data_IF_553604651049
#
_entry.id   IF_553604651049
#
_cell.length_a   1.000
_cell.length_b   1.000
_cell.length_c   1.000
_cell.angle_alpha   90.00
_cell.angle_beta   90.00
_cell.angle_gamma   90.00
#
_symmetry.space_group_name_H-M   'P 1'
#
loop_
_entity.id
_entity.type
_entity.pdbx_description
1 polymer ?
#
# COMPACT_ATOMS: atom_id res chain seq x y z
N UNK A 1 28.81 35.26 69.38
CA UNK A 1 28.55 34.06 70.45
C UNK A 1 27.42 33.75 69.59
N UNK A 2 27.24 32.04 68.98
CA UNK A 2 26.09 31.41 68.89
C UNK A 2 26.76 30.28 68.72
N UNK A 3 26.56 29.11 69.57
CA UNK A 3 26.46 27.98 69.73
C UNK A 3 26.21 27.38 68.47
N UNK A 4 27.15 26.63 68.10
CA UNK A 4 26.23 25.35 67.05
C UNK A 4 25.94 24.35 67.80
N UNK A 5 24.37 23.78 67.95
CA UNK A 5 24.20 22.26 68.57
C UNK A 5 24.15 21.64 67.63
N UNK A 6 25.59 20.76 68.46
CA UNK A 6 25.42 19.07 67.53
C UNK A 6 24.24 18.75 67.70
N UNK A 7 24.08 18.09 65.97
CA UNK A 7 23.43 16.79 65.80
C UNK A 7 23.66 15.49 66.36
N UNK A 8 22.83 15.25 67.04
CA UNK A 8 22.82 13.41 67.45
C UNK A 8 22.13 12.79 65.80
N UNK A 9 23.61 12.21 65.11
CA UNK A 9 22.92 10.54 64.45
C UNK A 9 22.06 9.98 64.84
N UNK A 10 21.21 9.44 64.50
CA UNK A 10 20.45 8.44 65.12
C UNK A 10 20.46 7.42 64.85
N UNK A 11 20.92 6.57 66.42
CA UNK A 11 21.25 5.18 66.51
C UNK A 11 21.03 4.33 65.31
N UNK A 12 22.49 3.36 65.24
CA UNK A 12 21.90 2.29 64.10
C UNK A 12 21.21 1.59 64.03
N UNK A 13 20.34 1.01 65.37
CA UNK A 13 19.34 0.34 65.62
C UNK A 13 17.96 1.42 65.24
N UNK A 14 17.35 2.27 65.15
CA UNK A 14 16.55 2.98 64.46
C UNK A 14 16.54 2.83 63.19
N UNK A 15 18.11 3.00 62.23
CA UNK A 15 18.40 2.97 60.69
C UNK A 15 17.81 1.44 60.44
N UNK A 16 18.21 0.50 61.04
CA UNK A 16 18.04 -1.11 61.37
C UNK A 16 16.08 -1.28 60.63
N UNK A 17 15.65 -0.49 61.67
CA UNK A 17 13.82 -0.49 61.98
C UNK A 17 13.46 -0.45 61.33
N UNK A 18 14.11 1.29 60.05
CA UNK A 18 13.40 1.74 59.02
C UNK A 18 13.89 1.01 57.89
N UNK A 19 14.59 0.34 57.52
CA UNK A 19 15.22 -0.73 56.52
C UNK A 19 14.10 -2.32 56.73
N UNK A 20 14.30 -2.71 58.08
CA UNK A 20 13.22 -4.03 57.74
C UNK A 20 11.97 -3.31 57.02
N UNK A 21 11.68 -2.58 58.08
CA UNK A 21 10.17 -1.80 57.65
C UNK A 21 10.21 -1.53 56.23
N UNK A 22 10.94 -1.16 55.37
CA UNK A 22 10.91 -0.76 53.65
C UNK A 22 10.99 -2.64 53.14
N UNK A 23 11.88 -3.11 53.29
CA UNK A 23 11.79 -4.47 52.72
C UNK A 23 11.09 -5.05 52.83
N UNK A 24 10.12 -4.96 53.87
CA UNK A 24 8.92 -5.97 54.06
C UNK A 24 7.59 -5.03 53.60
N UNK A 25 7.65 -3.98 53.38
CA UNK A 25 6.56 -3.38 52.57
C UNK A 25 6.80 -3.39 50.79
N UNK A 26 8.02 -3.35 50.57
CA UNK A 26 8.76 -4.05 49.25
C UNK A 26 7.86 -5.56 49.00
N UNK A 27 8.65 -6.43 49.86
CA UNK A 27 7.93 -7.53 49.88
C UNK A 27 6.26 -8.06 49.54
N UNK A 28 5.88 -7.14 50.42
CA UNK A 28 3.93 -6.95 50.37
C UNK A 28 3.66 -6.61 48.88
N UNK A 29 4.34 -5.39 48.60
CA UNK A 29 3.75 -4.88 47.07
C UNK A 29 4.89 -6.10 46.16
N UNK A 30 5.70 -6.74 45.64
CA UNK A 30 5.65 -7.40 45.15
C UNK A 30 4.91 -9.38 45.16
N UNK A 31 4.14 -9.17 46.02
CA UNK A 31 3.42 -10.34 46.64
C UNK A 31 1.76 -9.96 46.13
N UNK A 32 1.03 -8.20 46.48
CA UNK A 32 0.08 -8.04 45.46
C UNK A 32 0.30 -7.82 43.91
N UNK A 33 1.62 -7.91 43.33
CA UNK A 33 1.72 -7.80 42.27
C UNK A 33 1.44 -9.19 41.59
N UNK A 34 1.95 -10.19 42.59
CA UNK A 34 2.31 -11.87 41.98
C UNK A 34 0.61 -12.09 42.29
N UNK A 35 0.12 -11.67 43.54
CA UNK A 35 -1.32 -12.31 43.78
C UNK A 35 -2.29 -11.39 42.86
N UNK A 36 -1.87 -10.18 41.87
CA UNK A 36 -3.04 -9.52 41.20
C UNK A 36 -2.58 -10.04 39.75
N UNK A 37 -1.19 -10.78 39.55
CA UNK A 37 -1.05 -11.25 38.04
C UNK A 37 -1.62 -13.11 38.49
N UNK A 38 -1.68 -13.68 39.06
CA UNK A 38 -2.38 -14.88 39.25
C UNK A 38 -3.79 -14.68 39.32
N UNK A 39 -4.43 -13.87 39.97
CA UNK A 39 -5.99 -13.41 39.66
C UNK A 39 -6.14 -12.86 38.30
N UNK A 40 -5.25 -12.60 37.50
CA UNK A 40 -5.82 -11.81 36.26
C UNK A 40 -5.18 -13.44 35.30
N UNK A 41 -5.04 -14.74 35.71
CA UNK A 41 -4.81 -15.85 34.93
C UNK A 41 -5.59 -17.12 35.26
N UNK A 42 -6.74 -17.46 35.12
CA UNK A 42 -7.32 -18.31 34.80
C UNK A 42 -9.03 -18.07 35.42
N UNK A 43 -9.57 -17.22 34.54
CA UNK A 43 -10.96 -17.50 33.01
C UNK A 43 -11.34 -17.17 31.87
N UNK A 44 -10.77 -17.92 31.03
CA UNK A 44 -10.79 -18.08 29.38
C UNK A 44 -10.73 -19.63 28.90
N UNK A 45 -11.59 -20.41 29.33
CA UNK A 45 -11.45 -20.69 28.13
C UNK A 45 -11.77 -20.76 26.77
N UNK A 46 -11.02 -21.21 25.94
CA UNK A 46 -10.95 -21.88 24.45
C UNK A 46 -12.39 -21.81 23.76
N UNK A 47 -12.18 -21.39 22.92
CA UNK A 47 -13.60 -21.14 21.81
C UNK A 47 -13.37 -19.86 21.57
N UNK A 48 -12.75 -18.96 20.49
CA UNK A 48 -13.61 -18.49 19.33
C UNK A 48 -11.66 -17.61 18.86
N UNK A 49 -10.75 -18.09 18.54
CA UNK A 49 -9.86 -17.90 17.45
C UNK A 49 -10.38 -17.89 16.27
N UNK A 50 -11.77 -17.79 15.81
CA UNK A 50 -12.17 -18.46 14.67
C UNK A 50 -12.64 -17.34 13.98
N UNK A 51 -13.66 -15.85 14.76
CA UNK A 51 -14.17 -15.26 14.23
C UNK A 51 -13.97 -13.97 13.09
N UNK A 52 -12.48 -13.72 13.46
CA UNK A 52 -12.43 -12.21 12.38
C UNK A 52 -12.21 -12.98 11.10
N UNK A 53 -10.97 -14.34 11.17
CA UNK A 53 -10.63 -14.44 9.86
C UNK A 53 -11.85 -15.60 8.78
N UNK A 54 -12.94 -15.56 9.86
CA UNK A 54 -14.13 -16.60 9.02
C UNK A 54 -15.06 -16.12 8.89
N UNK A 55 -15.51 -14.46 9.37
CA UNK A 55 -16.37 -13.79 8.93
C UNK A 55 -15.88 -13.20 7.58
N UNK A 56 -14.22 -13.01 8.03
CA UNK A 56 -14.07 -12.37 6.70
C UNK A 56 -13.93 -13.20 5.35
N UNK A 57 -13.29 -14.46 5.13
CA UNK A 57 -13.40 -15.57 4.55
C UNK A 57 -14.84 -15.48 4.01
N UNK A 58 -16.00 -15.85 4.97
CA UNK A 58 -17.33 -16.12 4.85
C UNK A 58 -17.89 -14.69 4.30
N UNK A 59 -17.22 -13.35 4.35
CA UNK A 59 -18.00 -11.99 3.48
C UNK A 59 -17.56 -12.01 2.18
N UNK A 60 -16.16 -12.39 2.01
CA UNK A 60 -15.56 -13.12 0.78
C UNK A 60 -15.81 -13.90 -0.22
N UNK A 61 -16.26 -14.91 0.43
CA UNK A 61 -17.08 -15.77 0.29
C UNK A 61 -18.84 -15.68 -0.32
N UNK A 62 -19.23 -14.83 0.30
CA UNK A 62 -20.55 -14.57 -0.09
C UNK A 62 -20.97 -13.38 -1.19
N UNK A 63 -19.18 -12.47 -1.16
CA UNK A 63 -19.04 -11.56 -2.28
C UNK A 63 -18.85 -12.27 -3.38
N UNK A 64 -18.08 -13.70 -3.76
CA UNK A 64 -18.01 -14.63 -4.75
C UNK A 64 -18.95 -15.22 -4.95
N UNK A 65 -20.09 -15.37 -4.06
CA UNK A 65 -21.70 -16.14 -4.38
C UNK A 65 -22.22 -15.51 -4.98
N UNK A 66 -22.29 -13.79 -5.08
CA UNK A 66 -23.42 -13.03 -5.23
C UNK A 66 -22.55 -12.10 -6.67
N UNK A 67 -21.22 -12.15 -6.89
CA UNK A 67 -20.92 -11.93 -8.25
C UNK A 67 -21.21 -13.08 -9.52
N UNK A 68 -20.82 -12.30 -10.70
CA UNK A 68 -21.31 -12.92 -11.78
C UNK A 68 -20.47 -13.80 -12.00
N UNK A 69 -21.47 -15.32 -12.77
CA UNK A 69 -20.23 -16.93 -12.92
C UNK A 69 -18.97 -15.85 -14.06
N UNK A 70 -18.78 -14.55 -14.41
CA UNK A 70 -17.41 -14.90 -14.97
C UNK A 70 -16.34 -13.48 -14.48
N UNK A 71 -17.33 -12.73 -13.31
CA UNK A 71 -16.51 -12.27 -12.05
C UNK A 71 -15.87 -13.40 -11.55
N UNK A 72 -16.68 -14.50 -11.13
CA UNK A 72 -15.95 -15.81 -10.09
C UNK A 72 -15.32 -16.49 -10.75
N UNK A 73 -15.03 -16.58 -12.05
CA UNK A 73 -14.15 -17.48 -13.14
C UNK A 73 -12.36 -16.87 -13.33
N UNK A 74 -12.87 -14.49 -13.53
CA UNK A 74 -11.98 -14.43 -13.81
C UNK A 74 -10.62 -14.07 -12.33
N UNK A 75 -11.70 -13.97 -11.32
CA UNK A 75 -11.12 -14.10 -10.10
C UNK A 75 -9.67 -15.23 -9.58
N UNK A 76 -10.68 -16.42 -10.07
CA UNK A 76 -10.21 -17.72 -10.04
C UNK A 76 -8.62 -17.88 -10.69
N UNK A 77 -9.06 -17.39 -11.73
CA UNK A 77 -7.68 -17.64 -12.79
C UNK A 77 -6.74 -16.57 -12.25
N UNK A 78 -7.10 -15.30 -12.15
CA UNK A 78 -6.14 -13.95 -11.52
C UNK A 78 -5.45 -14.74 -10.74
N UNK A 79 -5.89 -15.70 -9.18
CA UNK A 79 -5.36 -15.58 -8.33
C UNK A 79 -4.34 -17.52 -8.69
N UNK A 80 -4.80 -18.21 -9.87
CA UNK A 80 -4.05 -18.92 -10.61
C UNK A 80 -2.42 -18.16 -11.19
N UNK A 81 -2.89 -17.12 -12.03
CA UNK A 81 -1.69 -16.19 -12.26
C UNK A 81 -1.10 -15.42 -11.90
N UNK A 82 -1.39 -14.96 -10.82
CA UNK A 82 -0.65 -13.99 -9.61
C UNK A 82 0.20 -15.41 -8.87
N UNK A 83 1.49 -15.45 -9.16
CA UNK A 83 2.13 -16.69 -8.20
C UNK A 83 2.05 -16.45 -6.72
N UNK A 84 1.99 -16.91 -5.93
CA UNK A 84 2.05 -16.53 -4.39
C UNK A 84 2.49 -15.45 -4.08
N UNK A 85 4.11 -14.39 -4.57
CA UNK A 85 4.49 -13.54 -3.98
C UNK A 85 5.02 -12.61 -5.18
N UNK A 86 3.85 -12.34 -6.04
CA UNK A 86 3.88 -11.21 -7.40
C UNK A 86 3.76 -9.96 -6.55
N UNK A 87 4.62 -8.66 -7.11
CA UNK A 87 4.36 -7.81 -6.79
C UNK A 87 4.39 -6.26 -8.22
N UNK A 88 3.25 -5.66 -8.01
CA UNK A 88 3.00 -4.97 -9.21
C UNK A 88 3.81 -3.37 -9.06
N UNK A 89 4.71 -3.19 -9.48
CA UNK A 89 5.32 -1.73 -9.25
C UNK A 89 4.19 -0.87 -10.32
N UNK A 90 3.83 0.12 -9.86
CA UNK A 90 2.92 1.14 -10.95
C UNK A 90 3.24 2.74 -10.01
N UNK A 91 3.63 3.27 -11.72
CA UNK A 91 4.06 5.28 -11.34
C UNK A 91 3.00 5.74 -11.93
N UNK A 92 2.51 6.65 -11.38
CA UNK A 92 1.10 7.52 -11.58
C UNK A 92 1.93 8.75 -12.16
N UNK A 93 1.18 9.98 -12.55
CA UNK A 93 1.67 11.12 -13.10
C UNK A 93 2.80 11.57 -14.13
N UNK A 94 2.98 10.67 -14.43
CA UNK A 94 4.36 10.45 -15.61
C UNK A 94 3.48 10.77 -17.15
N UNK A 95 3.94 10.44 -18.05
CA UNK A 95 5.81 10.78 -17.97
C UNK A 95 6.71 11.71 -17.44
N UNK A 96 7.77 12.09 -17.35
CA UNK A 96 8.09 13.47 -16.61
C UNK A 96 10.01 13.39 -17.18
N UNK A 97 10.51 14.39 -17.15
CA UNK A 97 11.89 14.21 -17.44
C UNK A 97 13.17 13.23 -16.93
N UNK A 98 12.30 12.63 -15.81
CA UNK A 98 12.80 11.07 -14.85
C UNK A 98 12.76 10.04 -15.52
N UNK A 99 11.51 9.85 -16.43
CA UNK A 99 11.06 8.40 -16.87
C UNK A 99 11.78 8.05 -17.93
N UNK A 100 12.62 8.54 -18.51
CA UNK A 100 13.97 7.45 -19.01
C UNK A 100 15.02 6.56 -18.19
N UNK A 101 15.49 7.98 -17.14
CA UNK A 101 16.33 7.02 -16.17
C UNK A 101 15.56 6.09 -15.21
N UNK A 102 14.20 5.64 -15.22
CA UNK A 102 13.27 4.95 -13.86
C UNK A 102 13.45 4.10 -15.12
N UNK A 103 12.97 3.92 -16.65
CA UNK A 103 13.41 2.91 -17.30
C UNK A 103 14.70 2.23 -17.49
N UNK A 104 15.72 2.87 -17.28
CA UNK A 104 16.90 2.58 -17.71
C UNK A 104 16.97 1.59 -15.91
N UNK A 105 16.89 1.66 -14.65
CA UNK A 105 16.45 1.10 -13.60
C UNK A 105 15.46 0.12 -14.05
N UNK A 106 14.59 0.05 -14.00
CA UNK A 106 13.73 -1.19 -14.56
C UNK A 106 14.39 -1.88 -15.50
N UNK A 107 14.73 -1.78 -16.70
CA UNK A 107 15.76 -2.27 -17.43
C UNK A 107 16.76 -3.07 -16.66
N UNK A 108 17.64 -2.18 -16.13
CA UNK A 108 18.82 -3.16 -15.77
C UNK A 108 18.53 -4.20 -14.37
N UNK A 109 17.16 -3.94 -14.14
CA UNK A 109 17.19 -5.18 -12.89
C UNK A 109 16.27 -6.15 -13.81
N UNK A 110 15.85 -5.93 -15.34
CA UNK A 110 15.15 -6.97 -15.28
C UNK A 110 13.68 -6.84 -14.96
N UNK A 111 13.03 -5.48 -14.47
CA UNK A 111 11.97 -5.72 -14.27
C UNK A 111 10.74 -4.95 -15.12
N UNK A 112 9.53 -5.46 -15.01
CA UNK A 112 8.51 -4.66 -15.50
C UNK A 112 7.54 -3.69 -14.99
N UNK A 113 6.99 -2.83 -15.24
CA UNK A 113 5.87 -1.93 -14.55
C UNK A 113 4.91 -1.19 -14.91
N UNK A 114 4.11 -0.50 -14.17
CA UNK A 114 2.95 -0.20 -15.10
C UNK A 114 3.02 0.95 -14.86
N UNK A 115 2.55 1.31 -15.93
CA UNK A 115 2.36 3.15 -15.85
C UNK A 115 1.28 4.16 -16.14
N UNK A 116 0.33 4.66 -15.19
CA UNK A 116 -0.56 5.31 -15.28
C UNK A 116 -0.29 6.43 -15.95
N UNK A 117 -0.42 7.52 -16.93
CA UNK A 117 0.51 8.41 -17.11
C UNK A 117 -0.84 9.76 -17.84
N UNK A 118 -0.95 10.49 -17.66
CA UNK A 118 -1.76 11.99 -18.33
C UNK A 118 -1.75 12.30 -19.30
N UNK A 119 -2.53 12.57 -19.94
CA UNK A 119 -2.81 12.83 -21.81
C UNK A 119 -1.62 14.46 -21.60
N UNK A 120 -1.83 15.62 -20.87
CA UNK A 120 -0.89 16.38 -21.51
C UNK A 120 1.06 15.78 -21.04
N UNK A 121 1.25 14.65 -20.71
CA UNK A 121 2.21 14.54 -19.80
C UNK A 121 2.90 13.19 -21.11
N UNK A 122 1.95 12.79 -21.73
CA UNK A 122 2.08 11.34 -23.06
C UNK A 122 2.65 12.33 -24.08
N UNK A 123 1.86 13.51 -23.96
CA UNK A 123 2.18 14.35 -25.46
C UNK A 123 3.36 15.11 -25.48
N UNK A 124 4.02 15.53 -24.38
CA UNK A 124 5.27 16.61 -23.86
C UNK A 124 6.61 15.01 -24.03
N UNK A 125 6.24 13.74 -23.21
CA UNK A 125 6.80 12.96 -23.43
C UNK A 125 6.67 11.95 -24.21
N UNK A 126 6.59 11.92 -25.75
CA UNK A 126 6.36 11.11 -26.74
C UNK A 126 7.32 9.72 -26.57
N UNK A 127 8.42 10.04 -26.54
CA UNK A 127 9.63 8.99 -26.72
C UNK A 127 9.56 7.82 -25.64
N UNK A 128 9.31 8.79 -24.50
CA UNK A 128 9.51 7.92 -22.96
C UNK A 128 8.00 6.75 -23.25
N UNK A 129 6.78 7.18 -23.71
CA UNK A 129 5.90 6.73 -23.58
C UNK A 129 6.01 5.46 -24.99
N UNK A 130 6.47 5.71 -25.63
CA UNK A 130 7.12 4.60 -26.86
C UNK A 130 8.17 3.56 -26.41
N UNK A 131 8.87 4.01 -25.67
CA UNK A 131 10.06 3.12 -24.67
C UNK A 131 9.43 2.77 -23.61
N UNK A 132 8.46 2.71 -23.09
CA UNK A 132 8.01 2.13 -22.29
C UNK A 132 7.19 0.94 -22.31
N UNK A 133 6.47 1.09 -23.90
CA UNK A 133 5.74 0.47 -24.81
C UNK A 133 7.24 -0.76 -25.21
N UNK A 134 7.75 -0.41 -26.06
CA UNK A 134 8.53 -1.21 -26.53
C UNK A 134 9.50 -2.10 -25.38
N UNK A 135 9.64 -1.63 -24.18
CA UNK A 135 10.47 -2.45 -23.35
C UNK A 135 9.26 -3.16 -22.74
N UNK A 136 8.20 -3.49 -22.93
CA UNK A 136 7.23 -4.28 -22.10
C UNK A 136 6.53 -3.73 -21.13
N UNK A 137 6.61 -3.06 -20.81
CA UNK A 137 5.72 -2.18 -19.61
C UNK A 137 4.68 -1.92 -20.09
N UNK A 138 3.54 -2.61 -19.36
CA UNK A 138 2.27 -1.74 -19.35
C UNK A 138 1.60 -0.61 -19.14
N UNK A 139 0.95 0.17 -19.90
CA UNK A 139 0.58 1.44 -20.26
C UNK A 139 -1.11 1.32 -19.95
N UNK A 140 -1.59 2.58 -18.68
CA UNK A 140 -2.32 2.94 -18.72
C UNK A 140 -2.82 4.25 -18.33
N UNK A 141 -4.36 4.54 -18.22
CA UNK A 141 -4.50 5.95 -18.25
C UNK A 141 -5.04 6.47 -16.65
N UNK A 142 -4.27 7.81 -16.73
CA UNK A 142 -4.32 8.54 -15.40
C UNK A 142 -5.29 10.09 -15.75
N UNK A 143 -5.81 10.33 -16.90
CA UNK A 143 -6.89 10.91 -17.11
C UNK A 143 -6.08 12.22 -17.74
N UNK A 144 -6.58 13.41 -17.54
CA UNK A 144 -5.73 14.83 -18.35
C UNK A 144 -5.71 15.99 -17.43
N UNK A 145 -6.47 16.29 -16.17
CA UNK A 145 -6.75 17.22 -15.88
C UNK A 145 -5.53 17.31 -13.98
N UNK A 146 -5.53 15.93 -14.22
CA UNK A 146 -5.40 15.57 -12.17
C UNK A 146 -5.62 16.87 -11.17
N UNK A 147 -7.13 17.43 -11.38
CA UNK A 147 -7.30 17.93 -10.62
C UNK A 147 -8.82 17.50 -9.85
N UNK A 148 -8.92 17.49 -8.83
CA UNK A 148 -10.09 16.70 -8.24
C UNK A 148 -11.70 17.38 -8.29
N UNK A 149 -11.35 18.95 -8.44
CA UNK A 149 -13.04 19.55 -8.53
C UNK A 149 -13.17 19.68 -10.38
N UNK A 150 -12.40 19.02 -10.94
CA UNK A 150 -12.84 19.22 -12.85
C UNK A 150 -13.42 17.11 -12.81
N UNK A 151 -12.25 16.64 -12.56
CA UNK A 151 -12.43 15.29 -12.99
C UNK A 151 -13.58 14.72 -12.30
N UNK A 152 -13.75 14.47 -11.11
CA UNK A 152 -14.86 14.21 -10.39
C UNK A 152 -16.04 15.67 -10.56
N UNK A 153 -15.89 16.20 -11.22
CA UNK A 153 -16.92 17.44 -11.55
C UNK A 153 -18.51 17.14 -11.69
N UNK A 154 -18.62 15.66 -12.83
CA UNK A 154 -19.96 15.62 -13.32
C UNK A 154 -19.97 13.88 -13.32
N UNK A 155 -20.95 13.18 -13.76
CA UNK A 155 -21.26 12.16 -13.57
C UNK A 155 -20.76 11.48 -15.36
N UNK A 156 -20.24 12.25 -15.79
CA UNK A 156 -19.29 11.99 -16.93
C UNK A 156 -17.80 12.59 -17.23
N UNK A 157 -17.09 12.80 -16.67
CA UNK A 157 -15.94 14.30 -16.31
C UNK A 157 -15.01 12.96 -16.32
N UNK A 158 -15.05 11.91 -15.12
CA UNK A 158 -13.92 11.00 -15.00
C UNK A 158 -14.00 9.99 -16.76
N UNK A 159 -15.25 9.78 -17.26
CA UNK A 159 -15.34 8.83 -18.46
C UNK A 159 -14.30 9.67 -19.68
N UNK A 160 -14.87 11.30 -19.79
CA UNK A 160 -14.34 12.20 -20.75
C UNK A 160 -12.77 11.78 -20.77
N UNK A 161 -12.27 12.31 -19.34
CA UNK A 161 -10.45 12.59 -19.58
C UNK A 161 -10.04 11.33 -19.69
N UNK A 162 -10.43 9.77 -19.19
CA UNK A 162 -9.86 8.49 -19.83
C UNK A 162 -10.21 8.63 -21.02
N UNK A 163 -11.40 8.09 -21.94
CA UNK A 163 -10.91 8.43 -23.08
C UNK A 163 -10.15 9.61 -24.10
N UNK A 164 -10.06 10.93 -23.82
CA UNK A 164 -9.17 11.77 -24.36
C UNK A 164 -7.66 11.18 -23.91
N UNK A 165 -7.30 10.53 -22.28
CA UNK A 165 -6.06 10.09 -22.19
C UNK A 165 -5.71 8.21 -23.31
N UNK A 166 -7.04 7.70 -23.24
CA UNK A 166 -6.91 6.65 -24.33
C UNK A 166 -6.23 7.27 -25.93
N UNK A 167 -7.41 8.30 -26.75
CA UNK A 167 -6.89 8.56 -27.65
C UNK A 167 -5.49 9.33 -27.81
N UNK A 168 -5.09 9.46 -26.64
CA UNK A 168 -3.87 10.26 -26.74
C UNK A 168 -2.46 9.18 -27.07
N UNK A 169 -2.43 8.09 -26.22
CA UNK A 169 -1.75 7.17 -25.84
C UNK A 169 -2.01 6.40 -27.43
N UNK A 170 -3.24 6.12 -28.07
CA UNK A 170 -3.39 5.56 -29.07
C UNK A 170 -2.94 6.22 -30.71
N UNK A 171 -3.07 7.46 -30.15
CA UNK A 171 -2.21 8.41 -31.20
C UNK A 171 -0.59 8.34 -31.29
N UNK A 172 -0.05 8.20 -30.45
CA UNK A 172 1.59 7.78 -30.21
C UNK A 172 2.18 6.86 -30.47
N UNK A 173 1.78 5.83 -29.86
CA UNK A 173 2.03 4.29 -30.10
C UNK A 173 1.06 3.48 -30.69
N UNK A 174 -0.08 3.71 -31.26
CA UNK A 174 -1.00 2.36 -31.98
C UNK A 174 -1.33 1.62 -31.12
N UNK A 175 -1.09 1.80 -29.70
CA UNK A 175 -1.40 0.65 -28.41
C UNK A 175 -2.57 1.59 -27.80
N UNK A 176 -3.80 0.55 -27.76
CA UNK A 176 -5.14 0.75 -26.72
C UNK A 176 -4.71 0.14 -25.21
N UNK A 177 -5.22 0.41 -24.65
CA UNK A 177 -5.43 0.04 -22.92
C UNK A 177 -7.07 0.20 -22.69
N UNK A 178 -7.37 -0.37 -21.44
CA UNK A 178 -8.60 -0.54 -21.01
C UNK A 178 -8.04 -0.28 -19.64
N UNK A 179 -7.26 -0.33 -19.27
CA UNK A 179 -6.35 0.13 -17.60
C UNK A 179 -6.12 1.67 -17.22
N UNK A 180 -6.60 2.17 -16.35
CA UNK A 180 -7.25 3.41 -15.37
C UNK A 180 -6.69 2.99 -14.26
N UNK A 181 -6.33 4.36 -13.99
CA UNK A 181 -6.07 4.54 -12.52
C UNK A 181 -6.71 6.15 -12.32
N UNK A 182 -7.91 6.46 -11.05
CA UNK A 182 -8.48 7.43 -11.05
C UNK A 182 -6.93 8.58 -9.94
N UNK A 183 -6.91 9.69 -10.55
CA UNK A 183 -6.56 10.63 -10.12
C UNK A 183 -6.71 10.84 -8.25
N UNK A 184 -5.93 10.76 -6.99
CA UNK A 184 -6.39 10.71 -6.09
C UNK A 184 -7.05 9.34 -5.55
N UNK A 185 -6.97 8.33 -6.06
CA UNK A 185 -7.87 7.21 -5.85
C UNK A 185 -9.23 6.76 -5.73
N UNK A 186 -10.01 5.86 -6.24
CA UNK A 186 -11.20 5.65 -6.75
C UNK A 186 -12.32 6.35 -5.29
N UNK A 187 -12.04 5.56 -3.37
CA UNK A 187 -12.51 5.81 -2.90
C UNK A 187 -12.04 7.31 -1.88
N UNK A 188 -12.81 7.93 -0.99
CA UNK A 188 -14.49 8.28 -1.58
C UNK A 188 -14.90 8.80 -2.58
N UNK A 189 -14.11 9.23 -3.58
CA UNK A 189 -14.65 10.08 -4.55
C UNK A 189 -15.05 9.59 -5.59
N UNK A 190 -15.08 8.65 -6.28
CA UNK A 190 -15.64 7.82 -7.41
C UNK A 190 -17.09 7.80 -7.16
N UNK A 191 -18.76 7.96 -7.58
CA UNK A 191 -19.66 7.89 -7.24
C UNK A 191 -20.24 6.84 -8.06
N UNK A 192 -21.42 6.06 -7.68
CA UNK A 192 -21.60 4.61 -8.40
C UNK A 192 -21.99 5.21 -9.77
N UNK A 193 -22.53 6.45 -10.21
CA UNK A 193 -22.59 6.57 -11.84
C UNK A 193 -21.30 6.59 -12.55
N UNK A 194 -20.35 7.01 -12.02
CA UNK A 194 -19.41 7.44 -12.75
C UNK A 194 -18.24 6.26 -12.77
N UNK A 195 -18.77 5.20 -11.80
CA UNK A 195 -18.17 3.84 -11.94
C UNK A 195 -18.98 3.27 -13.40
N UNK A 196 -20.01 3.28 -13.05
CA UNK A 196 -20.89 2.64 -14.13
C UNK A 196 -20.57 3.23 -15.53
N UNK A 197 -20.07 4.65 -15.97
CA UNK A 197 -19.59 5.22 -16.55
C UNK A 197 -18.69 4.73 -17.21
N UNK A 198 -17.57 4.31 -16.65
CA UNK A 198 -15.92 3.75 -16.81
C UNK A 198 -16.48 2.01 -17.13
N UNK A 199 -17.39 1.58 -16.62
CA UNK A 199 -17.30 0.15 -17.18
C UNK A 199 -18.27 0.10 -18.52
N UNK A 200 -19.18 0.68 -18.44
CA UNK A 200 -19.59 0.98 -20.09
C UNK A 200 -18.93 0.62 -21.37
N UNK A 201 -17.57 1.87 -20.47
CA UNK A 201 -17.24 1.96 -21.95
C UNK A 201 -15.62 0.83 -21.99
N UNK A 202 -16.04 -0.06 -21.12
CA UNK A 202 -14.91 -1.33 -20.82
C UNK A 202 -13.58 -0.66 -20.15
N UNK A 203 -13.30 0.25 -19.40
CA UNK A 203 -12.12 0.74 -18.65
C UNK A 203 -12.58 -0.30 -17.33
N UNK A 204 -11.32 -1.13 -16.72
CA UNK A 204 -10.85 -1.39 -15.60
C UNK A 204 -10.36 -0.10 -14.95
N UNK A 205 -10.51 0.28 -13.80
CA UNK A 205 -9.94 0.91 -12.92
C UNK A 205 -9.42 0.32 -11.76
N UNK A 206 -7.83 0.75 -11.45
CA UNK A 206 -7.40 -0.35 -10.64
C UNK A 206 -6.64 1.14 -9.46
N UNK A 207 -7.18 0.75 -8.26
CA UNK A 207 -6.59 1.79 -6.61
C UNK A 207 -4.95 0.97 -6.66
N UNK A 208 -4.57 0.85 -5.38
CA UNK A 208 -3.28 0.22 -5.21
C UNK A 208 -3.60 -0.29 -3.64
N UNK A 209 -2.70 -1.55 -2.91
CA UNK A 209 -2.77 -1.94 -1.74
C UNK A 209 -1.48 -1.38 -0.83
N UNK A 210 -0.79 -0.72 -1.38
CA UNK A 210 0.58 -0.24 -0.81
C UNK A 210 0.60 1.05 -1.48
N UNK A 211 0.62 2.02 -0.31
CA UNK A 211 0.95 3.88 -0.98
C UNK A 211 2.37 3.91 -0.28
N UNK A 212 3.27 4.23 -1.25
CA UNK A 212 4.71 4.21 -1.40
C UNK A 212 5.25 5.44 -0.56
N UNK A 213 3.95 6.17 -0.22
CA UNK A 213 4.17 7.79 0.49
C UNK A 213 5.31 8.49 -0.44
N UNK A 214 6.08 7.97 -1.30
CA UNK A 214 7.55 8.66 -2.20
C UNK A 214 6.82 10.43 -2.47
N UNK A 215 5.77 10.61 -2.49
CA UNK A 215 5.42 11.67 -2.17
C UNK A 215 5.52 13.03 -1.54
N UNK A 216 5.17 11.94 -0.01
CA UNK A 216 4.93 12.72 1.06
C UNK A 216 7.12 13.06 1.25
N UNK A 217 7.59 11.51 1.45
CA UNK A 217 8.67 11.74 1.72
C UNK A 217 9.69 12.27 1.36
N UNK A 218 10.07 12.09 -0.36
CA UNK A 218 11.05 12.80 -0.91
C UNK A 218 11.92 12.38 -0.91
N UNK A 219 12.09 11.26 -0.50
CA UNK A 219 13.58 10.76 -0.15
C UNK A 219 13.35 9.05 -0.15
N UNK A 220 14.33 8.18 -0.07
CA UNK A 220 14.62 6.93 0.60
C UNK A 220 13.49 6.36 1.18
N UNK A 221 12.82 6.98 2.05
CA UNK A 221 11.99 6.40 3.40
C UNK A 221 10.93 5.99 2.87
N UNK A 222 10.81 6.32 1.42
CA UNK A 222 9.92 5.50 0.74
C UNK A 222 9.74 4.04 0.99
N UNK A 223 11.04 3.54 0.44
CA UNK A 223 11.57 2.30 0.30
C UNK A 223 11.20 1.30 1.81
N UNK A 224 11.74 1.81 3.09
CA UNK A 224 11.02 1.31 4.23
C UNK A 224 9.45 1.17 4.62
N UNK A 225 8.89 2.44 3.98
CA UNK A 225 7.47 2.72 3.85
C UNK A 225 6.62 1.28 3.02
N UNK A 226 7.11 1.06 1.41
CA UNK A 226 6.46 0.11 1.19
C UNK A 226 6.91 -1.38 2.00
N UNK A 227 8.10 -1.92 2.02
CA UNK A 227 9.10 -3.27 2.87
C UNK A 227 7.58 -3.42 3.71
N UNK A 228 7.54 -2.21 5.17
CA UNK A 228 6.35 -1.70 6.08
C UNK A 228 5.18 -2.62 6.02
N UNK A 229 4.53 -2.09 5.06
CA UNK A 229 3.33 -2.34 4.12
C UNK A 229 2.57 -3.58 3.90
N UNK A 230 3.87 -4.24 3.18
CA UNK A 230 4.14 -5.72 2.36
C UNK A 230 4.20 -6.55 3.58
N UNK A 231 5.28 -6.37 4.43
CA UNK A 231 5.13 -7.39 5.59
C UNK A 231 3.44 -7.23 6.69
N UNK A 232 3.10 -6.18 6.84
CA UNK A 232 1.75 -6.13 7.68
C UNK A 232 0.70 -6.97 6.63
N UNK A 233 0.47 -6.60 5.19
CA UNK A 233 -0.42 -7.79 4.39
C UNK A 233 0.30 -9.00 4.32
N UNK A 234 1.50 -9.38 4.63
CA UNK A 234 1.84 -10.84 4.57
C UNK A 234 1.29 -11.28 5.79
N UNK A 235 1.84 -10.96 7.19
CA UNK A 235 1.23 -11.41 8.53
C UNK A 235 -0.19 -11.34 8.31
N UNK A 236 -1.03 -10.69 7.63
CA UNK A 236 -2.64 -10.77 7.83
C UNK A 236 -3.31 -11.75 6.86
N UNK A 237 -2.40 -12.39 6.12
CA UNK A 237 -2.81 -13.63 5.30
C UNK A 237 -3.54 -13.33 3.91
N UNK A 238 -3.21 -11.81 3.79
CA UNK A 238 -4.18 -11.07 3.12
C UNK A 238 -4.12 -11.75 1.58
N UNK A 239 -5.28 -12.27 0.93
CA UNK A 239 -5.04 -12.64 -0.51
C UNK A 239 -5.49 -11.40 -1.80
N UNK A 240 -5.14 -10.43 -1.54
CA UNK A 240 -5.13 -9.53 -2.07
C UNK A 240 -3.50 -9.17 -3.14
N UNK A 241 -3.76 -8.82 -4.17
CA UNK A 241 -2.45 -8.32 -4.85
C UNK A 241 -1.12 -7.28 -4.26
N UNK A 242 0.10 -7.44 -4.35
CA UNK A 242 0.63 -6.60 -4.19
C UNK A 242 0.73 -5.25 -4.96
N UNK A 243 -0.03 -4.21 -4.95
CA UNK A 243 -0.17 -2.94 -6.13
C UNK A 243 0.68 -1.95 -5.41
N UNK A 244 1.73 -1.55 -5.63
CA UNK A 244 3.10 -0.45 -4.88
C UNK A 244 2.62 0.48 -5.93
N UNK A 245 1.88 1.53 -5.49
CA UNK A 245 1.61 3.05 -5.74
C UNK A 245 2.95 3.79 -5.23
N UNK A 246 3.84 4.57 -6.62
CA UNK A 246 4.77 5.58 -6.27
C UNK A 246 4.50 6.69 -7.74
N UNK A 247 5.28 7.44 -7.88
CA UNK A 247 5.08 7.99 -8.88
C UNK A 247 6.63 8.30 -10.10
N UNK A 248 7.10 9.09 -10.86
CA UNK A 248 7.78 9.40 -11.46
C UNK A 248 8.82 10.37 -10.57
N UNK A 249 9.17 10.70 -9.97
CA UNK A 249 9.74 11.94 -8.67
C UNK A 249 11.84 11.32 -9.17
N UNK A 250 11.97 12.60 -9.22
CA UNK A 250 13.70 12.00 -9.03
C UNK A 250 14.27 11.05 -7.77
N UNK A 251 13.48 11.56 -6.89
CA UNK A 251 13.79 10.65 -5.32
C UNK A 251 13.44 9.07 -5.73
N UNK A 252 12.11 9.16 -5.95
CA UNK A 252 11.85 8.09 -6.50
C UNK A 252 12.78 6.91 -7.24
N UNK A 253 13.02 7.55 -8.48
CA UNK A 253 14.25 6.82 -9.44
C UNK A 253 15.35 6.33 -8.86
N UNK A 254 16.11 7.30 -7.98
CA UNK A 254 17.18 7.68 -7.27
C UNK A 254 17.08 5.81 -6.35
N UNK A 255 15.99 5.82 -5.45
CA UNK A 255 15.81 4.79 -4.42
C UNK A 255 15.56 3.58 -4.76
N UNK A 256 14.76 3.45 -5.88
CA UNK A 256 14.09 2.41 -6.69
C UNK A 256 15.32 1.27 -6.74
N UNK A 257 15.99 1.04 -6.74
CA UNK A 257 17.60 0.07 -7.07
C UNK A 257 17.33 -0.58 -5.74
N UNK A 258 17.56 -0.11 -4.71
CA UNK A 258 17.24 -0.53 -3.23
C UNK A 258 16.13 -1.17 -2.96
N UNK A 259 14.85 -0.60 -3.38
CA UNK A 259 13.79 -1.05 -3.32
C UNK A 259 13.24 -2.65 -4.16
N UNK A 260 13.90 -2.74 -5.52
CA UNK A 260 13.69 -3.85 -6.17
C UNK A 260 14.46 -5.18 -5.72
N UNK A 261 16.01 -4.72 -5.30
CA UNK A 261 16.78 -5.84 -4.76
C UNK A 261 16.20 -6.62 -3.38
N UNK A 262 15.87 -5.49 -2.43
CA UNK A 262 15.12 -5.41 -0.99
C UNK A 262 14.15 -6.84 -1.55
N UNK A 263 12.81 -6.21 -2.15
CA UNK A 263 11.80 -7.41 -2.99
C UNK A 263 12.49 -8.53 -3.36
N UNK A 264 13.34 -8.87 -4.36
CA UNK A 264 14.07 -9.89 -5.18
C UNK A 264 14.78 -10.95 -3.73
N UNK A 265 15.65 -10.27 -2.61
CA UNK A 265 15.85 -10.73 -1.89
C UNK A 265 14.43 -11.39 -0.78
N UNK A 266 13.54 -11.30 -0.48
CA UNK A 266 12.29 -11.66 -0.47
C UNK A 266 11.46 -12.39 -1.38
N UNK A 267 12.02 -13.06 -1.91
CA UNK A 267 11.61 -14.25 -2.94
C UNK A 267 10.41 -13.43 -3.53
N UNK A 268 10.18 -11.82 -3.97
CA UNK A 268 8.93 -11.31 -5.05
C UNK A 268 9.74 -11.74 -6.03
N UNK A 269 8.74 -11.75 -7.18
CA UNK A 269 9.00 -11.68 -8.32
C UNK A 269 8.31 -10.34 -8.71
N UNK A 270 8.26 -9.78 -9.86
CA UNK A 270 7.63 -8.35 -10.55
C UNK A 270 6.73 -8.60 -11.81
N UNK A 271 5.77 -8.57 -12.01
CA UNK A 271 4.47 -8.04 -12.96
C UNK A 271 4.37 -6.91 -13.52
N UNK A 272 3.02 -7.02 -14.34
CA UNK A 272 2.72 -5.85 -14.94
C UNK A 272 0.74 -6.38 -14.81
N UNK A 273 0.06 -5.17 -14.50
CA UNK A 273 -1.57 -5.29 -14.46
C UNK A 273 -2.26 -5.60 -16.09
N UNK A 274 -2.48 -6.41 -15.61
CA UNK A 274 -3.86 -6.57 -16.70
C UNK A 274 -4.85 -5.90 -17.10
N UNK A 275 -5.48 -5.84 -17.98
CA UNK A 275 -7.02 -5.85 -17.79
C UNK A 275 -7.96 -7.00 -17.59
N UNK A 276 -7.30 -8.05 -17.90
CA UNK A 276 -7.96 -9.48 -17.74
C UNK A 276 -7.81 -9.79 -15.87
N UNK A 277 -7.47 -9.22 -15.17
CA UNK A 277 -7.14 -9.24 -13.33
C UNK A 277 -8.11 -8.85 -12.59
N UNK A 278 -8.32 -9.14 -11.84
CA UNK A 278 -9.09 -8.33 -11.26
C UNK A 278 -8.93 -7.26 -10.37
N UNK A 279 -9.31 -6.48 -10.58
CA UNK A 279 -8.76 -4.69 -9.98
C UNK A 279 -9.22 -4.88 -8.20
N UNK A 280 -8.27 -4.11 -7.54
CA UNK A 280 -8.64 -3.68 -6.20
C UNK A 280 -9.10 -1.85 -6.17
N UNK A 281 -10.18 -1.61 -5.19
CA UNK A 281 -10.57 -1.27 -5.17
C UNK A 281 -10.94 -0.08 -4.04
N UNK A 282 -9.95 0.64 -3.45
CA UNK A 282 -9.82 1.05 -1.61
C UNK A 282 -10.26 2.24 -1.23
#
# INVERSE_FOLDING_TARGET
MRQTRGDASPSAISLAFKFASLAVLCVLLLLMVILGYSNSSSKAKEVTATTNGQLRNEKESLKLKNDSPDLLIKHLQTKQNMGDKTVYLTFDDGPSAYTNRLLDVLKSADVKATFFMLSPRMNEFKQAVKRAEKEGHALGLHGVTHNNKLFYQTPTSPLKEMQEARDTLQDITGYKTDLVRTPYGSKPSLTASQIRNLEKDGFVYWDWTIDSMDWKYRNSKYVTAVLQQLENMEHSHSSRPYVILMHDLPATVYALPALINKLKEKGYSFGVLEDTMVPVHE
#
